data_IF_744705647527
#
_entry.id   IF_744705647527
#
_cell.length_a   1.000
_cell.length_b   1.000
_cell.length_c   1.000
_cell.angle_alpha   90.00
_cell.angle_beta   90.00
_cell.angle_gamma   90.00
#
_symmetry.space_group_name_H-M   'P 1'
#
loop_
_entity.id
_entity.type
_entity.pdbx_description
1 polymer ?
#
# COMPACT_ATOMS: atom_id res chain seq x y z
N UNK A 1 27.43 -23.53 -48.59
CA UNK A 1 25.81 -23.53 -47.70
C UNK A 1 26.21 -23.98 -46.32
N UNK A 2 27.25 -24.55 -45.73
CA UNK A 2 27.60 -24.98 -44.25
C UNK A 2 27.70 -23.42 -43.65
N UNK A 3 29.13 -22.93 -44.16
CA UNK A 3 29.58 -21.84 -43.72
C UNK A 3 28.57 -20.58 -43.12
N UNK A 4 27.45 -20.44 -43.93
CA UNK A 4 26.41 -19.27 -44.18
C UNK A 4 24.98 -20.05 -43.27
N UNK A 5 25.24 -20.85 -43.16
CA UNK A 5 24.37 -21.65 -41.75
C UNK A 5 25.06 -21.45 -40.53
N UNK A 6 26.16 -21.85 -40.14
CA UNK A 6 26.83 -21.43 -39.27
C UNK A 6 26.99 -19.76 -38.66
N UNK A 7 26.93 -18.63 -39.60
CA UNK A 7 27.46 -17.58 -39.38
C UNK A 7 25.85 -17.19 -38.67
N UNK A 8 25.18 -17.86 -39.17
CA UNK A 8 23.34 -16.78 -38.82
C UNK A 8 22.88 -17.72 -37.80
N UNK A 9 23.33 -19.08 -37.43
CA UNK A 9 22.77 -19.16 -36.03
C UNK A 9 23.76 -18.96 -34.66
N UNK A 10 24.94 -18.69 -34.95
CA UNK A 10 25.86 -18.16 -34.10
C UNK A 10 25.14 -16.68 -33.84
N UNK A 11 25.15 -15.91 -34.53
CA UNK A 11 24.96 -14.37 -34.76
C UNK A 11 23.47 -14.29 -33.74
N UNK A 12 22.45 -14.98 -34.12
CA UNK A 12 21.32 -15.14 -33.40
C UNK A 12 21.21 -15.67 -31.79
N UNK A 13 22.64 -16.34 -31.78
CA UNK A 13 22.52 -17.38 -30.44
C UNK A 13 23.41 -16.17 -29.28
N UNK A 14 24.47 -15.39 -29.93
CA UNK A 14 25.02 -14.17 -29.31
C UNK A 14 24.43 -13.05 -29.27
N UNK A 15 22.79 -13.32 -29.70
CA UNK A 15 22.30 -11.68 -29.79
C UNK A 15 20.67 -12.58 -28.83
N UNK A 16 20.59 -13.46 -29.36
CA UNK A 16 19.78 -14.23 -27.52
C UNK A 16 20.11 -14.31 -26.39
N UNK A 17 21.93 -14.45 -26.01
CA UNK A 17 22.15 -15.19 -24.90
C UNK A 17 22.89 -13.54 -23.78
N UNK A 18 22.85 -12.60 -24.79
CA UNK A 18 23.35 -11.64 -24.38
C UNK A 18 22.19 -10.29 -23.54
N UNK A 19 20.78 -10.63 -24.24
CA UNK A 19 19.55 -10.27 -24.02
C UNK A 19 18.47 -11.24 -22.70
N UNK A 20 19.07 -12.42 -22.79
CA UNK A 20 18.25 -13.10 -21.82
C UNK A 20 18.76 -13.20 -20.34
N UNK A 21 19.75 -12.63 -20.49
CA UNK A 21 20.09 -12.18 -18.92
C UNK A 21 19.99 -11.03 -18.18
N UNK A 22 18.86 -10.11 -19.12
CA UNK A 22 18.73 -8.60 -18.68
C UNK A 22 17.18 -8.94 -18.49
N UNK A 23 16.60 -9.81 -18.81
CA UNK A 23 14.77 -9.88 -19.05
C UNK A 23 14.53 -11.30 -18.67
N UNK A 24 15.08 -12.32 -17.83
CA UNK A 24 14.16 -13.82 -17.75
C UNK A 24 13.48 -13.27 -16.39
N UNK A 25 12.11 -12.67 -16.90
CA UNK A 25 11.01 -13.65 -16.53
C UNK A 25 9.36 -12.23 -16.95
N UNK A 26 9.36 -12.57 -17.65
CA UNK A 26 7.52 -12.84 -18.40
C UNK A 26 7.63 -12.90 -19.83
N UNK A 27 7.30 -13.82 -20.57
CA UNK A 27 6.53 -14.37 -21.68
C UNK A 27 6.57 -13.63 -22.26
N UNK A 28 7.73 -13.73 -23.88
CA UNK A 28 6.84 -13.22 -24.67
C UNK A 28 6.74 -14.63 -25.77
N UNK A 29 5.65 -14.57 -26.16
CA UNK A 29 4.98 -15.41 -27.17
C UNK A 29 5.85 -14.95 -28.61
N UNK A 30 6.31 -16.33 -28.85
CA UNK A 30 7.47 -16.01 -30.15
C UNK A 30 7.04 -16.63 -31.62
N UNK A 31 5.38 -16.37 -31.63
CA UNK A 31 5.27 -17.06 -33.36
C UNK A 31 5.54 -15.95 -34.87
N UNK A 32 4.89 -14.67 -34.11
CA UNK A 32 4.89 -13.82 -34.83
C UNK A 32 6.30 -13.14 -35.36
N UNK A 33 7.67 -13.51 -35.09
CA UNK A 33 9.13 -12.91 -34.84
C UNK A 33 9.25 -13.95 -36.45
N UNK A 34 8.78 -15.41 -35.94
CA UNK A 34 9.31 -16.35 -36.86
C UNK A 34 8.10 -16.41 -38.26
N UNK A 35 7.35 -16.06 -38.14
CA UNK A 35 6.09 -15.95 -40.15
C UNK A 35 7.25 -14.92 -40.32
N UNK A 36 7.10 -13.88 -40.01
CA UNK A 36 7.96 -12.61 -40.98
C UNK A 36 9.06 -12.74 -41.23
N UNK A 37 9.91 -13.97 -41.03
CA UNK A 37 11.46 -13.71 -41.24
C UNK A 37 11.03 -15.29 -42.44
N UNK A 38 10.31 -16.17 -42.56
CA UNK A 38 10.27 -17.15 -43.78
C UNK A 38 9.46 -16.93 -44.99
N UNK A 39 8.33 -16.14 -44.91
CA UNK A 39 7.97 -15.59 -46.44
C UNK A 39 8.32 -14.54 -47.21
N UNK A 40 9.41 -13.38 -46.69
CA UNK A 40 10.67 -12.88 -47.45
C UNK A 40 11.51 -13.25 -47.99
N UNK A 41 12.16 -14.21 -47.65
CA UNK A 41 13.56 -15.08 -47.55
C UNK A 41 13.51 -15.52 -48.87
N UNK A 42 12.34 -16.22 -49.72
CA UNK A 42 12.34 -17.11 -50.94
C UNK A 42 12.83 -16.30 -51.84
N UNK A 43 13.21 -15.05 -52.08
CA UNK A 43 12.92 -14.82 -53.52
C UNK A 43 13.98 -13.70 -53.96
N UNK A 44 15.34 -13.74 -53.00
CA UNK A 44 16.42 -12.41 -53.20
C UNK A 44 17.34 -13.24 -53.45
N UNK A 45 17.70 -13.14 -54.74
CA UNK A 45 19.36 -12.77 -55.23
C UNK A 45 19.70 -11.79 -55.06
N UNK A 46 20.05 -11.23 -54.26
CA UNK A 46 20.66 -9.58 -54.23
C UNK A 46 21.88 -9.47 -54.08
N UNK A 47 22.95 -8.97 -54.54
CA UNK A 47 23.76 -8.41 -54.27
C UNK A 47 24.14 -8.19 -52.97
N UNK A 48 25.99 -7.83 -52.48
CA UNK A 48 25.80 -8.07 -51.13
C UNK A 48 26.01 -6.54 -50.98
N UNK A 49 26.34 -5.80 -51.72
CA UNK A 49 26.15 -4.16 -51.38
C UNK A 49 24.50 -3.63 -51.02
N UNK A 50 23.57 -4.67 -51.88
CA UNK A 50 22.10 -4.52 -51.55
C UNK A 50 21.51 -5.40 -50.44
N UNK A 51 22.20 -6.43 -49.66
CA UNK A 51 22.06 -7.05 -48.48
C UNK A 51 22.61 -6.51 -47.44
N UNK A 52 23.34 -5.47 -47.66
CA UNK A 52 24.02 -4.48 -46.71
C UNK A 52 22.86 -3.05 -45.93
N UNK A 53 22.48 -3.15 -47.34
CA UNK A 53 21.19 -1.63 -47.26
C UNK A 53 20.21 -1.91 -46.85
N UNK A 54 19.60 -3.53 -47.12
CA UNK A 54 18.56 -4.20 -46.61
C UNK A 54 18.06 -4.39 -45.18
N UNK A 55 20.13 -4.83 -44.68
CA UNK A 55 19.80 -5.19 -43.23
C UNK A 55 19.81 -4.05 -42.21
N UNK A 56 20.73 -2.93 -43.08
CA UNK A 56 20.28 -1.92 -42.12
C UNK A 56 18.85 -1.00 -41.82
N UNK A 57 18.21 -1.33 -43.15
CA UNK A 57 16.57 -0.72 -43.06
C UNK A 57 15.71 -1.49 -42.30
N UNK A 58 16.33 -2.79 -42.60
CA UNK A 58 15.35 -3.78 -41.26
C UNK A 58 15.94 -3.56 -39.43
N UNK A 59 17.01 -3.16 -39.56
CA UNK A 59 17.53 -3.33 -38.02
C UNK A 59 16.69 -2.08 -37.49
N UNK A 60 16.88 -0.87 -38.56
CA UNK A 60 16.32 -0.01 -37.98
C UNK A 60 15.58 0.06 -37.62
N UNK A 61 14.15 -0.76 -38.75
CA UNK A 61 12.80 -0.74 -38.26
C UNK A 61 12.28 -1.49 -37.15
N UNK A 62 13.50 -2.36 -37.22
CA UNK A 62 13.12 -3.47 -35.41
C UNK A 62 13.80 -2.73 -34.35
N UNK A 63 14.64 -1.68 -34.65
CA UNK A 63 14.75 -0.52 -33.45
C UNK A 63 13.79 0.77 -32.95
N UNK A 64 12.59 0.64 -34.53
CA UNK A 64 12.14 1.83 -34.36
C UNK A 64 10.40 1.06 -33.76
N UNK A 65 9.86 0.19 -33.88
CA UNK A 65 9.25 -0.78 -33.68
C UNK A 65 9.18 -0.82 -32.15
N UNK A 66 10.71 -1.26 -31.87
CA UNK A 66 10.89 -1.51 -30.08
C UNK A 66 10.66 -0.52 -29.55
N UNK A 67 11.63 0.34 -29.79
CA UNK A 67 11.49 1.75 -29.23
C UNK A 67 10.41 2.54 -28.85
N UNK A 68 9.31 2.37 -30.31
CA UNK A 68 7.73 2.85 -30.31
C UNK A 68 7.15 1.77 -29.29
N UNK A 69 7.14 0.34 -28.95
CA UNK A 69 6.60 -0.27 -27.89
C UNK A 69 7.13 -0.03 -26.88
N UNK A 70 8.08 0.04 -26.36
CA UNK A 70 9.18 0.80 -25.09
C UNK A 70 8.32 1.83 -25.05
N UNK A 71 8.07 3.21 -25.74
CA UNK A 71 7.62 4.31 -25.47
C UNK A 71 5.87 3.78 -25.10
N UNK A 72 5.36 3.14 -26.22
CA UNK A 72 3.94 3.11 -25.75
C UNK A 72 3.69 2.32 -24.22
N UNK A 73 4.40 1.62 -23.87
CA UNK A 73 4.23 0.91 -22.39
C UNK A 73 4.56 2.19 -21.44
N UNK A 74 5.87 2.70 -21.63
CA UNK A 74 5.92 4.05 -20.70
C UNK A 74 5.16 4.85 -20.64
N UNK A 75 4.28 5.09 -21.84
CA UNK A 75 2.80 6.28 -21.54
C UNK A 75 2.02 5.31 -20.79
N UNK A 76 1.48 4.54 -20.83
CA UNK A 76 0.78 3.25 -20.35
C UNK A 76 0.69 3.26 -18.80
N UNK A 77 2.42 3.32 -18.46
CA UNK A 77 2.80 3.12 -16.76
C UNK A 77 2.63 4.32 -16.40
N UNK A 78 1.95 5.51 -17.10
CA UNK A 78 1.60 6.84 -16.80
C UNK A 78 0.28 6.93 -16.67
N UNK A 79 -0.31 6.55 -16.79
CA UNK A 79 -2.07 6.51 -16.35
C UNK A 79 -2.02 5.81 -15.41
N UNK A 80 -3.49 5.94 -14.78
CA UNK A 80 -5.09 5.50 -14.15
C UNK A 80 -5.27 5.03 -14.91
N UNK A 81 -5.55 3.47 -14.54
CA UNK A 81 -6.68 2.29 -15.38
C UNK A 81 -7.39 1.46 -14.30
N UNK A 82 -8.27 1.19 -14.97
CA UNK A 82 -9.47 -0.63 -14.27
C UNK A 82 -9.06 -1.16 -14.86
N UNK A 83 -8.84 -1.97 -13.86
CA UNK A 83 -8.54 -4.21 -14.45
C UNK A 83 -9.34 -4.21 -13.51
N UNK A 84 -10.81 -5.06 -13.88
CA UNK A 84 -11.73 -5.24 -13.22
C UNK A 84 -12.46 -4.59 -12.15
N UNK A 85 -12.80 -4.34 -11.12
CA UNK A 85 -13.41 -3.30 -10.46
C UNK A 85 -12.42 -2.77 -9.64
N UNK A 86 -10.75 -3.07 -10.17
CA UNK A 86 -9.57 -2.53 -9.26
C UNK A 86 -9.12 -1.50 -9.91
N UNK A 87 -9.21 -0.15 -9.53
CA UNK A 87 -8.37 0.89 -9.68
C UNK A 87 -6.65 0.79 -9.56
N UNK A 88 -6.17 0.99 -10.58
CA UNK A 88 -4.79 0.98 -10.43
C UNK A 88 -4.01 2.08 -10.91
N UNK A 89 -3.26 2.91 -9.80
CA UNK A 89 -2.53 4.55 -9.52
C UNK A 89 -1.18 3.94 -10.13
N UNK A 90 -0.79 4.01 -10.98
CA UNK A 90 0.70 3.86 -11.39
C UNK A 90 1.30 5.06 -10.70
N UNK A 91 3.08 4.50 -10.34
CA UNK A 91 4.23 4.85 -9.68
C UNK A 91 4.41 6.71 -10.68
N UNK A 92 4.33 6.32 -11.66
CA UNK A 92 4.34 7.79 -12.76
C UNK A 92 3.27 8.32 -12.80
N UNK A 93 2.13 8.16 -12.19
CA UNK A 93 0.82 8.50 -12.65
C UNK A 93 0.97 10.05 -12.49
N UNK A 94 0.85 11.29 -13.61
CA UNK A 94 0.42 12.32 -13.84
C UNK A 94 -0.98 12.98 -13.40
N UNK A 95 -1.13 13.39 -12.58
CA UNK A 95 -2.79 14.20 -12.01
C UNK A 95 -3.83 13.93 -12.68
N UNK A 96 -3.96 13.66 -13.96
CA UNK A 96 -5.04 13.45 -15.17
C UNK A 96 -5.82 12.31 -15.09
N UNK A 97 -6.54 12.18 -14.28
CA UNK A 97 -6.89 11.06 -14.04
C UNK A 97 -8.21 11.04 -15.11
N UNK A 98 -8.53 10.45 -16.45
CA UNK A 98 -8.87 10.56 -17.46
C UNK A 98 -10.24 9.73 -17.29
N UNK A 99 -10.48 8.78 -16.22
CA UNK A 99 -11.55 7.81 -16.02
C UNK A 99 -12.93 8.26 -15.81
N UNK A 100 -13.77 8.02 -16.43
CA UNK A 100 -15.24 8.62 -16.33
C UNK A 100 -15.19 8.41 -14.96
N UNK A 101 -16.37 9.04 -14.26
CA UNK A 101 -16.88 9.25 -12.84
C UNK A 101 -17.86 7.93 -12.70
N UNK A 102 -18.53 7.59 -13.86
CA UNK A 102 -19.50 5.97 -13.51
C UNK A 102 -18.61 4.92 -13.33
N UNK A 103 -17.54 4.80 -13.97
CA UNK A 103 -16.12 3.37 -13.74
C UNK A 103 -15.93 3.34 -12.49
N UNK A 104 -15.27 4.33 -11.65
CA UNK A 104 -14.75 4.89 -10.32
C UNK A 104 -15.80 4.28 -9.59
N UNK A 105 -17.59 4.61 -9.60
CA UNK A 105 -18.32 4.34 -8.53
C UNK A 105 -18.24 2.51 -8.64
N UNK A 106 -17.99 2.28 -9.56
CA UNK A 106 -18.01 0.38 -9.58
C UNK A 106 -16.77 -0.47 -9.16
N UNK A 107 -15.72 0.43 -8.58
CA UNK A 107 -14.02 0.35 -7.90
C UNK A 107 -14.64 -0.42 -6.96
N UNK A 108 -14.02 -1.40 -6.31
CA UNK A 108 -14.20 -2.21 -5.23
C UNK A 108 -12.81 -2.26 -4.19
N UNK A 109 -11.65 -2.08 -5.51
CA UNK A 109 -10.47 -2.42 -4.67
C UNK A 109 -9.37 -0.81 -5.48
N UNK A 110 -9.02 -0.47 -4.56
CA UNK A 110 -7.78 0.57 -5.00
C UNK A 110 -6.45 0.29 -5.06
N UNK A 111 -5.37 0.54 -5.87
CA UNK A 111 -4.13 0.31 -5.38
C UNK A 111 -3.44 1.52 -5.95
N UNK A 112 -2.88 2.09 -5.27
CA UNK A 112 -1.50 3.43 -4.83
C UNK A 112 -0.26 3.43 -4.79
N UNK A 113 0.36 3.51 -5.83
CA UNK A 113 1.86 3.23 -5.55
C UNK A 113 2.52 4.65 -4.72
N UNK A 114 2.37 5.88 -5.54
CA UNK A 114 3.62 6.30 -4.67
C UNK A 114 2.40 7.66 -4.27
N UNK A 115 1.42 7.71 -4.95
CA UNK A 115 0.63 9.25 -4.29
C UNK A 115 -0.66 8.53 -4.34
N UNK A 116 -1.62 9.19 -3.31
CA UNK A 116 -3.11 9.18 -2.98
C UNK A 116 -3.49 10.56 -4.23
N UNK A 117 -4.20 10.66 -4.87
CA UNK A 117 -4.77 11.54 -5.23
C UNK A 117 -6.21 11.14 -5.05
N UNK A 118 -6.60 12.69 -4.26
CA UNK A 118 -7.90 12.99 -3.36
C UNK A 118 -8.97 12.81 -4.88
N UNK A 119 -9.14 13.49 -5.71
CA UNK A 119 -10.30 13.64 -6.39
C UNK A 119 -10.74 12.46 -7.04
N UNK A 120 -9.84 10.98 -7.63
CA UNK A 120 -10.47 9.82 -8.26
C UNK A 120 -10.60 8.80 -6.84
N UNK A 121 -10.02 8.94 -5.73
CA UNK A 121 -10.30 8.14 -4.90
C UNK A 121 -11.79 8.55 -4.31
N UNK A 122 -12.01 9.60 -4.00
CA UNK A 122 -13.47 10.48 -3.77
C UNK A 122 -14.71 9.74 -4.42
N UNK A 123 -14.48 9.27 -5.97
CA UNK A 123 -15.68 9.13 -6.20
C UNK A 123 -15.76 7.64 -6.00
N UNK A 124 -15.22 6.67 -5.99
CA UNK A 124 -14.43 5.38 -5.70
C UNK A 124 -15.85 4.93 -4.57
N UNK A 125 -17.34 5.65 -4.60
CA UNK A 125 -17.92 4.99 -3.47
C UNK A 125 -18.35 3.73 -3.01
N UNK A 126 -18.19 2.59 -3.45
CA UNK A 126 -18.03 1.22 -3.23
C UNK A 126 -16.53 0.63 -3.12
N UNK A 127 -15.61 1.29 -2.93
CA UNK A 127 -14.40 0.87 -2.32
C UNK A 127 -14.70 0.36 -1.04
N UNK A 128 -13.96 -0.88 -1.39
CA UNK A 128 -14.12 -1.68 -0.14
C UNK A 128 -12.25 -2.02 0.65
N UNK A 129 -11.48 -1.96 -0.64
CA UNK A 129 -10.04 -2.29 0.11
C UNK A 129 -9.05 -1.12 -0.67
N UNK A 130 -8.25 -0.79 0.05
CA UNK A 130 -7.23 0.42 -0.33
C UNK A 130 -6.07 -0.17 -0.07
N UNK A 131 -5.30 0.03 -1.08
CA UNK A 131 -3.79 -0.71 -0.85
C UNK A 131 -2.72 0.40 -1.69
N UNK A 132 -2.05 0.86 -0.52
CA UNK A 132 -0.99 2.05 -0.59
C UNK A 132 0.70 1.77 -0.31
N UNK A 133 0.78 1.52 -1.46
CA UNK A 133 2.22 0.32 -1.81
C UNK A 133 3.62 1.04 -1.59
N UNK A 134 4.08 2.28 -1.82
CA UNK A 134 4.85 3.18 -1.46
C UNK A 134 5.13 4.73 -1.08
N UNK A 135 3.79 4.72 -0.59
CA UNK A 135 3.54 6.04 0.31
C UNK A 135 4.02 5.64 1.74
N UNK A 136 4.64 6.86 2.49
CA UNK A 136 5.30 6.99 3.71
C UNK A 136 4.49 7.96 4.27
N UNK A 137 3.67 8.94 3.89
CA UNK A 137 2.80 9.75 3.98
C UNK A 137 1.27 9.33 3.93
N UNK A 138 0.15 9.56 4.44
CA UNK A 138 -0.91 9.54 3.92
C UNK A 138 -1.50 10.78 4.42
N UNK A 139 -1.02 11.97 3.98
CA UNK A 139 -1.58 13.38 3.86
C UNK A 139 -3.15 13.41 4.28
N UNK A 140 -3.62 14.32 4.66
CA UNK A 140 -5.26 14.77 4.74
C UNK A 140 -5.92 14.55 3.32
N UNK A 141 -6.87 13.57 3.41
CA UNK A 141 -7.06 13.12 1.92
C UNK A 141 -8.91 12.83 1.66
N UNK A 142 -9.37 13.36 3.25
CA UNK A 142 -10.84 13.08 3.18
C UNK A 142 -11.47 11.68 2.86
N UNK A 143 -10.67 10.57 3.78
CA UNK A 143 -10.66 9.46 3.35
C UNK A 143 -11.96 8.43 4.15
N UNK A 144 -12.55 9.94 5.20
CA UNK A 144 -13.38 9.41 5.62
C UNK A 144 -14.63 9.16 4.74
N UNK A 145 -14.78 9.88 3.63
CA UNK A 145 -15.89 9.57 2.81
C UNK A 145 -15.51 8.37 2.11
N UNK A 146 -14.93 7.36 2.44
CA UNK A 146 -14.96 6.16 1.98
C UNK A 146 -16.32 5.17 2.79
N UNK A 147 -17.58 5.31 2.90
CA UNK A 147 -18.32 5.00 3.71
C UNK A 147 -18.05 2.88 3.72
N UNK A 148 -17.86 2.84 2.63
CA UNK A 148 -17.82 0.81 2.19
C UNK A 148 -16.53 0.52 2.41
N UNK A 149 -15.05 1.45 2.89
CA UNK A 149 -13.77 0.79 2.99
C UNK A 149 -14.10 -0.03 4.27
N UNK A 150 -13.58 -1.29 3.98
CA UNK A 150 -13.41 -2.33 4.84
C UNK A 150 -11.39 -2.81 5.25
N UNK A 151 -10.69 -2.39 4.32
CA UNK A 151 -9.75 -2.73 4.56
C UNK A 151 -8.56 -1.78 3.98
N UNK A 152 -7.51 -1.54 4.70
CA UNK A 152 -6.35 -0.40 4.50
C UNK A 152 -4.70 -1.20 4.25
N UNK A 153 -3.85 -1.08 3.80
CA UNK A 153 -2.65 -1.86 3.47
C UNK A 153 -1.81 -1.09 3.13
N UNK A 154 -0.98 -0.16 4.00
CA UNK A 154 0.47 0.96 3.67
C UNK A 154 1.31 0.40 4.41
N UNK A 155 1.73 -0.78 3.78
CA UNK A 155 3.25 -1.43 4.46
C UNK A 155 4.65 -0.45 4.62
N UNK A 156 4.77 1.15 3.94
CA UNK A 156 5.82 1.27 4.00
C UNK A 156 5.61 2.98 4.61
N UNK A 157 4.61 3.10 5.13
CA UNK A 157 3.18 4.57 6.06
C UNK A 157 4.31 4.30 7.13
N UNK A 158 4.85 5.60 7.65
CA UNK A 158 5.34 6.11 8.68
C UNK A 158 4.17 7.09 9.74
N UNK A 159 3.30 7.50 8.69
CA UNK A 159 2.68 8.73 9.02
C UNK A 159 1.34 8.24 8.33
N UNK A 160 0.30 8.98 10.03
CA UNK A 160 -0.79 9.46 9.03
C UNK A 160 -1.67 10.82 9.54
N UNK A 161 -1.63 11.81 8.50
CA UNK A 161 -2.40 12.99 8.66
C UNK A 161 -4.06 13.01 9.60
N UNK A 162 -4.67 14.21 9.94
CA UNK A 162 -5.80 14.33 10.74
C UNK A 162 -6.47 13.83 10.25
N UNK A 163 -8.02 13.07 10.87
CA UNK A 163 -9.13 12.68 10.36
C UNK A 163 -9.47 11.76 8.80
N UNK A 164 -7.95 11.31 8.52
CA UNK A 164 -8.01 10.34 7.53
C UNK A 164 -9.17 9.50 7.45
N UNK A 165 -8.90 8.65 8.85
CA UNK A 165 -10.32 7.55 8.59
C UNK A 165 -11.32 7.64 9.42
N UNK A 166 -11.27 8.48 9.58
CA UNK A 166 -12.68 9.19 11.12
C UNK A 166 -14.07 8.62 9.89
N UNK A 167 -14.57 7.89 11.16
CA UNK A 167 -16.47 7.47 11.27
C UNK A 167 -16.40 6.17 10.01
N UNK A 168 -15.57 5.69 9.90
CA UNK A 168 -15.41 4.35 9.08
C UNK A 168 -15.87 3.37 9.48
N UNK A 169 -17.31 3.11 9.65
CA UNK A 169 -18.07 2.55 10.35
C UNK A 169 -17.76 0.88 9.85
N UNK A 170 -17.34 0.04 8.52
CA UNK A 170 -17.02 -0.81 7.92
C UNK A 170 -15.74 -1.13 7.92
N UNK A 171 -14.52 -0.11 8.55
CA UNK A 171 -13.05 -0.59 8.05
C UNK A 171 -13.10 -1.81 9.83
N UNK A 172 -12.79 -2.77 9.11
CA UNK A 172 -12.60 -3.83 10.05
C UNK A 172 -10.42 -3.87 10.58
N UNK A 173 -9.95 -4.17 9.01
CA UNK A 173 -8.68 -4.93 8.82
C UNK A 173 -7.63 -3.19 8.51
N UNK A 174 -6.47 -3.24 9.20
CA UNK A 174 -5.74 -1.94 9.17
C UNK A 174 -4.25 -2.53 9.26
N UNK A 175 -3.44 -2.88 7.96
CA UNK A 175 -2.40 -3.24 7.95
C UNK A 175 -0.90 -2.35 7.76
N UNK A 176 -0.82 -1.70 8.42
CA UNK A 176 0.97 -0.56 8.57
C UNK A 176 1.74 -1.03 9.48
N UNK A 177 2.65 -2.10 9.01
CA UNK A 177 3.76 -2.72 10.21
C UNK A 177 4.55 -1.36 10.66
N UNK A 178 4.59 -0.56 9.85
CA UNK A 178 6.15 0.62 9.82
C UNK A 178 5.19 1.98 10.47
N UNK A 179 3.99 1.80 10.80
CA UNK A 179 3.64 3.07 11.31
C UNK A 179 4.49 3.66 12.26
N UNK A 180 4.26 5.17 12.43
CA UNK A 180 5.36 5.56 13.88
C UNK A 180 4.62 6.86 14.40
N UNK A 181 3.51 7.77 13.64
CA UNK A 181 2.96 9.14 13.73
C UNK A 181 1.71 8.95 13.55
N UNK A 182 0.41 9.00 14.29
CA UNK A 182 -1.07 9.02 14.11
C UNK A 182 -1.50 10.49 14.02
N UNK A 183 -2.28 11.25 13.93
CA UNK A 183 -2.72 12.07 14.25
C UNK A 183 -3.78 12.44 14.62
N UNK A 184 -4.92 13.59 15.18
CA UNK A 184 -5.83 13.31 15.53
C UNK A 184 -7.10 12.86 15.01
N UNK A 185 -7.65 12.33 15.50
CA UNK A 185 -9.38 11.53 14.86
C UNK A 185 -8.56 11.13 13.85
N UNK A 186 -7.82 10.12 13.69
CA UNK A 186 -7.45 9.63 12.58
C UNK A 186 -8.55 8.30 12.38
N UNK A 187 -8.18 7.57 13.36
CA UNK A 187 -9.53 6.37 13.39
C UNK A 187 -10.82 6.28 14.67
N UNK A 188 -11.22 7.66 14.84
CA UNK A 188 -12.20 8.28 15.60
C UNK A 188 -13.39 7.36 15.36
N UNK A 189 -14.40 6.82 16.13
CA UNK A 189 -15.75 6.45 15.50
C UNK A 189 -15.17 4.93 14.32
N UNK A 190 -14.13 4.11 14.10
CA UNK A 190 -14.35 3.22 13.90
C UNK A 190 -14.72 1.75 14.75
N UNK A 191 -15.93 1.52 14.60
CA UNK A 191 -16.44 0.19 15.82
C UNK A 191 -16.39 -0.96 15.16
N UNK A 192 -15.79 -1.19 14.20
CA UNK A 192 -15.59 -2.52 13.49
C UNK A 192 -13.97 -2.87 13.34
N UNK A 193 -12.92 -1.75 13.51
CA UNK A 193 -11.87 -1.85 13.93
C UNK A 193 -11.40 -2.91 14.49
N UNK A 194 -10.82 -4.48 13.82
CA UNK A 194 -9.96 -5.03 14.79
C UNK A 194 -9.33 -4.56 15.80
N UNK A 195 -8.43 -5.77 16.24
CA UNK A 195 -7.24 -5.75 17.24
C UNK A 195 -6.50 -5.55 16.51
N UNK A 196 -5.21 -4.22 17.29
CA UNK A 196 -4.23 -3.31 16.63
C UNK A 196 -2.98 -3.90 16.80
N UNK A 197 -1.79 -3.62 16.39
CA UNK A 197 -0.55 -4.22 16.65
C UNK A 197 0.64 -3.62 16.03
N UNK A 198 0.93 -2.42 16.60
CA UNK A 198 1.71 -1.33 16.31
C UNK A 198 2.72 -1.12 16.90
N UNK A 199 4.11 -2.11 16.54
CA UNK A 199 5.58 -2.07 17.46
C UNK A 199 6.32 -1.13 16.93
N UNK A 200 5.94 -0.32 15.62
CA UNK A 200 7.13 0.90 15.80
C UNK A 200 6.10 2.24 15.92
N UNK A 201 4.75 2.50 16.73
CA UNK A 201 4.42 3.19 16.67
C UNK A 201 4.42 4.08 18.27
N UNK A 202 5.26 5.37 17.80
CA UNK A 202 5.91 6.36 18.87
C UNK A 202 4.54 7.23 19.33
N UNK A 203 3.94 7.78 18.35
CA UNK A 203 2.85 9.23 18.72
C UNK A 203 1.67 8.76 18.23
N UNK A 204 0.76 8.73 19.20
CA UNK A 204 -0.76 8.50 19.32
C UNK A 204 -1.68 10.17 19.95
N UNK A 205 -1.78 10.88 18.62
CA UNK A 205 -2.59 12.26 19.06
C UNK A 205 -3.85 11.78 19.85
N UNK A 206 -4.90 13.20 19.88
CA UNK A 206 -5.94 13.05 20.25
C UNK A 206 -6.73 12.35 20.39
N UNK A 207 -7.99 11.50 20.59
CA UNK A 207 -8.92 10.59 20.10
C UNK A 207 -8.81 9.58 18.54
N UNK A 208 -7.81 9.17 18.60
CA UNK A 208 -7.20 8.31 17.40
C UNK A 208 -7.89 7.55 17.57
N UNK A 209 -8.35 6.76 18.63
CA UNK A 209 -8.80 5.27 18.58
C UNK A 209 -10.24 5.14 19.45
N UNK A 210 -11.11 6.40 19.86
CA UNK A 210 -11.89 6.48 20.78
C UNK A 210 -13.28 6.10 19.79
N UNK A 211 -14.05 5.47 20.13
CA UNK A 211 -15.16 4.20 20.23
C UNK A 211 -14.63 3.33 19.27
N UNK A 212 -13.87 2.80 19.09
CA UNK A 212 -13.41 1.79 18.62
C UNK A 212 -13.95 0.41 19.68
N UNK A 213 -14.26 -1.09 18.44
CA UNK A 213 -13.89 -1.90 19.70
C UNK A 213 -13.24 -3.34 19.53
N UNK A 214 -12.22 -2.46 19.04
CA UNK A 214 -11.01 -3.71 19.15
C UNK A 214 -10.86 -4.22 20.87
N UNK A 215 -10.00 -5.34 20.92
CA UNK A 215 -9.98 -5.99 21.90
C UNK A 215 -8.91 -6.45 22.96
N UNK A 216 -7.50 -5.82 22.05
CA UNK A 216 -6.68 -5.95 22.17
C UNK A 216 -5.41 -4.47 21.27
N UNK A 217 -5.31 -3.52 22.26
CA UNK A 217 -4.46 -2.63 21.04
C UNK A 217 -2.58 -2.81 21.70
N UNK A 218 -1.83 -3.15 20.84
CA UNK A 218 -0.45 -3.13 21.21
C UNK A 218 1.08 -1.83 20.57
N UNK A 219 1.11 -1.25 21.28
CA UNK A 219 2.22 -0.09 21.08
C UNK A 219 3.00 -0.08 22.06
N UNK A 220 3.54 -1.31 21.79
CA UNK A 220 4.72 -1.19 22.84
C UNK A 220 6.43 -0.08 22.94
N UNK A 221 5.96 0.81 21.53
CA UNK A 221 6.93 1.70 21.54
C UNK A 221 6.19 2.82 21.60
N UNK A 222 4.95 3.52 22.33
CA UNK A 222 4.83 4.67 22.76
C UNK A 222 5.75 5.04 23.14
N UNK A 223 5.26 6.65 22.91
CA UNK A 223 6.00 7.61 23.68
C UNK A 223 4.84 8.60 24.72
N UNK A 224 3.85 8.97 23.61
CA UNK A 224 2.89 9.52 23.84
C UNK A 224 2.00 9.30 23.56
N UNK A 225 0.56 9.06 24.11
CA UNK A 225 -0.51 8.76 23.91
C UNK A 225 -1.75 10.06 24.06
N UNK A 226 -2.25 10.79 23.43
CA UNK A 226 -3.41 11.79 23.13
C UNK A 226 -3.91 11.95 24.34
N UNK A 227 -4.81 12.81 24.17
CA UNK A 227 -6.50 13.37 25.36
C UNK A 227 -7.40 12.00 24.42
N UNK A 228 -8.56 11.84 25.19
CA UNK A 228 -9.40 10.82 24.68
C UNK A 228 -9.15 9.69 23.71
N UNK A 229 -7.45 8.90 23.65
CA UNK A 229 -7.09 8.77 23.04
C UNK A 229 -8.26 7.17 22.37
N UNK A 230 -8.45 6.33 23.41
CA UNK A 230 -8.82 5.19 23.66
C UNK A 230 -10.27 5.08 24.55
N UNK A 231 -11.24 6.53 24.45
CA UNK A 231 -12.36 6.98 25.73
C UNK A 231 -13.28 5.92 24.38
N UNK A 232 -14.51 5.32 25.73
CA UNK A 232 -15.70 4.37 25.16
C UNK A 232 -15.09 3.01 24.33
N UNK A 233 -14.00 3.04 24.79
CA UNK A 233 -13.71 1.52 24.15
C UNK A 233 -14.31 0.48 25.19
N UNK A 234 -15.58 -0.11 25.47
CA UNK A 234 -16.21 -0.77 26.11
C UNK A 234 -16.02 -2.28 26.08
N UNK A 235 -14.93 -2.38 24.95
CA UNK A 235 -14.55 -4.29 24.41
C UNK A 235 -13.12 -4.44 24.64
N UNK A 236 -12.51 -3.23 24.80
CA UNK A 236 -11.08 -3.23 25.04
C UNK A 236 -10.47 -3.72 26.38
N UNK A 237 -9.87 -5.02 26.42
CA UNK A 237 -9.66 -5.96 27.62
C UNK A 237 -8.10 -5.71 27.42
N UNK A 238 -7.10 -5.28 26.33
CA UNK A 238 -5.71 -5.47 27.22
C UNK A 238 -5.21 -4.01 26.07
N UNK A 239 -4.35 -3.09 26.71
CA UNK A 239 -3.47 -2.61 25.64
C UNK A 239 -2.26 -2.14 26.72
N UNK A 240 -1.15 -3.03 25.45
CA UNK A 240 0.50 -2.32 25.88
C UNK A 240 0.63 -1.35 25.02
N UNK A 241 1.20 -0.05 26.57
CA UNK A 241 2.26 0.87 25.61
C UNK A 241 3.24 0.92 26.26
N UNK A 242 4.53 0.11 26.36
CA UNK A 242 5.46 -0.23 26.94
C UNK A 242 6.21 0.86 27.61
N UNK A 243 6.81 1.81 27.62
CA UNK A 243 7.24 2.58 28.60
C UNK A 243 7.27 4.42 28.40
N UNK A 244 5.78 4.06 27.93
CA UNK A 244 5.02 5.63 27.46
C UNK A 244 5.08 6.32 28.64
N UNK A 245 5.89 8.39 27.93
CA UNK A 245 5.73 8.71 29.10
C UNK A 245 4.92 9.74 29.16
N UNK A 246 4.05 9.77 28.53
CA UNK A 246 2.79 10.45 28.48
C UNK A 246 1.79 9.92 27.73
N UNK A 247 0.17 10.07 29.18
CA UNK A 247 -1.16 9.46 28.62
C UNK A 247 -1.85 10.99 28.79
N UNK A 248 -2.46 11.57 27.77
CA UNK A 248 -3.42 12.35 28.07
C UNK A 248 -4.47 12.34 28.36
N UNK A 249 -5.47 13.22 28.80
CA UNK A 249 -6.41 13.18 30.19
C UNK A 249 -8.22 12.33 28.96
N UNK A 250 -8.65 11.48 30.16
CA UNK A 250 -9.44 10.92 29.70
C UNK A 250 -9.04 9.79 28.64
N UNK A 251 -8.23 9.26 28.55
CA UNK A 251 -7.73 8.44 27.38
C UNK A 251 -8.07 7.24 27.38
N UNK A 252 -8.42 6.88 28.53
CA UNK A 252 -9.30 5.28 28.89
C UNK A 252 -10.66 5.47 29.68
N UNK A 253 -11.51 6.71 29.39
CA UNK A 253 -12.67 6.62 29.90
C UNK A 253 -13.48 6.07 29.38
N UNK A 254 -14.56 4.87 30.24
CA UNK A 254 -15.19 3.91 29.19
C UNK A 254 -14.82 3.06 29.09
N UNK A 255 -13.47 2.55 29.15
CA UNK A 255 -12.99 1.45 28.89
C UNK A 255 -13.03 0.39 30.17
N UNK A 256 -14.22 -0.24 30.75
CA UNK A 256 -14.70 -0.98 31.38
C UNK A 256 -13.74 -2.77 31.51
N UNK A 257 -13.12 -2.89 32.16
CA UNK A 257 -12.19 -3.75 32.80
C UNK A 257 -11.13 -4.18 31.82
N UNK A 258 -10.54 -2.88 31.50
CA UNK A 258 -9.10 -3.04 30.75
C UNK A 258 -8.03 -3.34 31.48
N UNK A 259 -7.31 -4.36 30.84
CA UNK A 259 -5.96 -4.01 31.49
C UNK A 259 -4.83 -3.54 30.77
N UNK A 260 -3.54 -2.79 31.76
CA UNK A 260 -2.98 -2.06 30.92
C UNK A 260 -1.38 -2.19 31.39
N UNK A 261 -0.63 -2.68 30.04
CA UNK A 261 0.53 -2.68 30.75
C UNK A 261 1.24 -1.65 29.93
N UNK A 262 1.71 -0.94 30.71
CA UNK A 262 2.68 0.38 30.99
C UNK A 262 3.97 0.39 31.87
N UNK A 263 4.88 1.27 31.58
CA UNK A 263 6.15 1.31 32.71
C UNK A 263 6.15 1.83 33.58
N UNK A 264 7.21 2.39 34.59
CA UNK A 264 6.98 2.89 35.57
C UNK A 264 6.90 4.46 35.66
N UNK A 265 5.00 4.65 36.06
CA UNK A 265 4.41 5.73 35.64
C UNK A 265 4.70 6.94 37.09
N UNK A 266 5.01 8.13 36.53
CA UNK A 266 4.82 9.57 37.56
C UNK A 266 3.44 9.54 37.56
N UNK A 267 2.77 9.22 38.59
CA UNK A 267 1.28 10.01 38.58
C UNK A 267 1.16 11.40 38.53
N UNK A 268 1.76 12.06 38.71
CA UNK A 268 1.70 13.75 38.33
C UNK A 268 1.74 14.08 37.17
N UNK A 269 1.72 13.53 36.29
CA UNK A 269 1.28 14.00 34.44
C UNK A 269 -0.28 13.19 34.34
N UNK A 270 -1.14 12.49 34.97
CA UNK A 270 -2.46 12.15 35.17
C UNK A 270 -3.22 12.91 35.52
N UNK A 271 -3.69 13.75 35.01
CA UNK A 271 -5.08 14.48 35.64
C UNK A 271 -6.06 13.49 35.07
N UNK A 272 -6.18 12.65 35.80
CA UNK A 272 -7.04 12.09 36.42
C UNK A 272 -7.86 10.77 35.73
N UNK A 273 -7.04 9.46 35.72
CA UNK A 273 -7.16 8.26 35.23
C UNK A 273 -8.04 7.98 36.18
N UNK A 274 -9.70 8.21 35.90
CA UNK A 274 -10.46 8.07 36.75
C UNK A 274 -10.69 7.08 37.33
N UNK A 275 -10.35 6.44 38.24
CA UNK A 275 -10.48 5.18 39.20
C UNK A 275 -9.99 4.16 37.97
N UNK A 276 -8.26 3.65 38.31
CA UNK A 276 -8.19 2.39 38.23
C UNK A 276 -9.09 1.05 38.56
N UNK A 277 -9.81 0.52 37.91
CA UNK A 277 -10.37 -0.48 38.19
C UNK A 277 -9.77 -2.12 38.17
N UNK A 278 -8.39 -1.78 38.05
CA UNK A 278 -7.14 -2.86 37.90
C UNK A 278 -6.17 -2.60 38.18
N UNK A 279 -6.02 -1.60 39.82
CA UNK A 279 -4.76 -1.77 40.75
C UNK A 279 -4.50 -3.12 41.53
N UNK A 280 -5.68 -3.42 41.39
CA UNK A 280 -6.29 -5.21 41.97
C UNK A 280 -5.85 -6.20 40.94
N UNK A 281 -5.80 -6.11 39.84
CA UNK A 281 -5.47 -6.62 39.18
C UNK A 281 -4.20 -6.77 38.08
N UNK A 282 -3.36 -5.80 38.21
CA UNK A 282 -1.81 -5.68 37.55
C UNK A 282 -1.25 -6.75 38.40
N UNK A 283 -1.28 -6.48 39.68
CA UNK A 283 -0.59 -7.66 40.13
C UNK A 283 -1.13 -9.41 40.37
N UNK A 284 -2.31 -9.71 39.20
CA UNK A 284 -2.41 -10.74 39.62
C UNK A 284 -2.43 -11.74 38.52
N UNK A 285 -2.04 -11.13 36.87
CA UNK A 285 -1.78 -11.51 35.92
C UNK A 285 -0.04 -11.94 35.24
N UNK A 286 0.35 -11.33 36.65
CA UNK A 286 2.03 -11.03 36.10
C UNK A 286 2.58 -12.27 37.07
N UNK A 287 1.54 -13.26 37.77
CA UNK A 287 2.08 -14.27 38.39
C UNK A 287 1.23 -15.26 37.70
N UNK A 288 0.64 -15.13 36.71
CA UNK A 288 -0.08 -16.23 36.24
C UNK A 288 0.77 -16.37 34.81
N UNK A 289 1.57 -15.83 34.35
CA UNK A 289 2.58 -15.94 33.62
C UNK A 289 3.82 -16.22 33.95
N UNK A 290 4.06 -16.76 35.26
CA UNK A 290 5.45 -17.42 35.56
C UNK A 290 4.95 -18.98 36.42
N UNK A 291 4.15 -19.63 35.83
CA UNK A 291 4.15 -20.89 35.61
C UNK A 291 3.38 -21.49 34.73
#
# INVERSE_FOLDING_TARGET
SYLLQSVTFSLVKTLNSDFMLQYSTQVLDLPILEQYTLTKLQSFQVDQFKQQNVSKMFNQQVLTLQHTQTTQIEQQQKKAFIKGNCLIVPELCENNCTLASSDLKQVTEAVFFNQLYIRPIAKCQKLKILTLTNMKRIKRSNLQELEFLMQVTAMKCTYVDTENFNQLYNLQKLNMPLIEHIEQNCFLQCPNLGDLLFLQLQTISENCFNQIKSRVISVPNAKTVGQCCFQLNGFLKFVDLGECAQIGQDCFHGCHGLQLKCGQFNAKNVKKVDKFVGEQKIQGLAAEMRK
#
